data_IF_372866588866
#
_entry.id   IF_372866588866
#
_cell.length_a   1.000
_cell.length_b   1.000
_cell.length_c   1.000
_cell.angle_alpha   90.00
_cell.angle_beta   90.00
_cell.angle_gamma   90.00
#
_symmetry.space_group_name_H-M   'P 1'
#
loop_
_entity.id
_entity.type
_entity.pdbx_description
1 polymer ?
#
# COMPACT_ATOMS: atom_id res chain seq x y z
N UNK A 1 -36.54 5.22 -10.99
CA UNK A 1 -36.20 5.70 -10.06
C UNK A 1 -34.68 6.45 -10.73
N UNK A 2 -34.74 7.46 -10.53
CA UNK A 2 -33.83 8.31 -11.11
C UNK A 2 -32.62 9.35 -10.35
N UNK A 3 -31.43 8.93 -9.83
CA UNK A 3 -30.34 9.05 -9.17
C UNK A 3 -29.93 10.40 -9.99
N UNK A 4 -30.00 11.23 -9.43
CA UNK A 4 -29.79 12.50 -9.64
C UNK A 4 -28.07 12.65 -9.95
N UNK A 5 -27.49 12.76 -11.28
CA UNK A 5 -26.08 13.24 -12.09
C UNK A 5 -25.12 14.19 -10.34
N UNK A 6 -25.55 14.78 -10.03
CA UNK A 6 -25.01 15.61 -9.22
C UNK A 6 -24.48 14.57 -7.57
N UNK A 7 -25.70 13.44 -7.48
CA UNK A 7 -25.25 12.89 -6.26
C UNK A 7 -24.19 11.48 -6.86
N UNK A 8 -23.87 11.36 -7.71
CA UNK A 8 -22.87 10.89 -8.48
C UNK A 8 -21.50 11.33 -8.67
N UNK A 9 -21.78 12.56 -9.18
CA UNK A 9 -20.68 13.17 -9.02
C UNK A 9 -19.92 13.85 -7.67
N UNK A 10 -20.90 14.09 -6.48
CA UNK A 10 -20.34 13.59 -4.73
C UNK A 10 -20.46 12.40 -4.50
N UNK A 11 -20.41 11.56 -4.82
CA UNK A 11 -19.92 10.25 -4.50
C UNK A 11 -18.51 9.92 -5.17
N UNK A 12 -18.36 10.32 -6.23
CA UNK A 12 -17.19 10.59 -6.99
C UNK A 12 -16.17 11.40 -6.36
N UNK A 13 -16.53 12.64 -5.84
CA UNK A 13 -15.54 13.66 -4.99
C UNK A 13 -15.39 13.12 -3.57
N UNK A 14 -16.29 12.40 -2.59
CA UNK A 14 -15.69 11.78 -1.66
C UNK A 14 -16.96 12.91 -0.59
N UNK A 15 -18.07 13.72 -1.09
CA UNK A 15 -18.86 14.37 -0.22
C UNK A 15 -20.22 13.99 0.20
N UNK A 16 -20.65 12.94 0.05
CA UNK A 16 -21.64 11.90 0.09
C UNK A 16 -21.18 10.83 1.32
N UNK A 17 -20.80 11.08 2.65
CA UNK A 17 -20.08 10.02 3.31
C UNK A 17 -20.99 8.75 3.90
N UNK A 18 -21.57 7.71 2.61
CA UNK A 18 -22.42 6.76 2.77
C UNK A 18 -21.15 5.32 2.99
N UNK A 19 -20.99 4.85 4.09
CA UNK A 19 -20.90 3.74 4.42
C UNK A 19 -19.38 3.47 4.39
N UNK A 20 -18.47 3.89 4.80
CA UNK A 20 -16.92 3.92 4.49
C UNK A 20 -16.67 2.38 5.76
N UNK A 21 -15.66 1.42 4.71
CA UNK A 21 -15.01 0.60 5.33
C UNK A 21 -14.13 1.10 6.07
N UNK A 22 -13.97 0.78 7.58
CA UNK A 22 -12.73 1.52 8.80
C UNK A 22 -12.15 1.95 8.49
N UNK A 23 -11.31 1.18 7.27
CA UNK A 23 -9.64 1.69 7.00
C UNK A 23 -9.91 2.73 6.02
N UNK A 24 -10.77 3.33 5.28
CA UNK A 24 -10.99 4.53 4.42
C UNK A 24 -9.75 4.08 3.08
N UNK A 25 -9.54 2.91 2.47
CA UNK A 25 -8.82 2.44 1.29
C UNK A 25 -9.91 2.48 0.57
N UNK A 26 -9.27 3.14 -0.85
CA UNK A 26 -9.42 2.84 -2.06
C UNK A 26 -11.05 3.41 -2.32
N UNK A 27 -11.70 4.49 -1.64
CA UNK A 27 -12.93 4.26 -1.63
C UNK A 27 -13.62 5.38 -2.61
N UNK A 28 -12.62 6.54 -3.02
CA UNK A 28 -12.90 7.49 -3.64
C UNK A 28 -11.99 7.77 -4.68
N UNK A 29 -12.01 8.52 -6.06
CA UNK A 29 -10.63 8.50 -7.04
C UNK A 29 -10.02 10.14 -6.35
N UNK A 30 -10.45 10.25 -5.15
CA UNK A 30 -10.08 11.70 -4.50
C UNK A 30 -8.69 10.44 -4.01
N UNK A 31 -8.97 9.67 -3.08
CA UNK A 31 -7.78 8.31 -2.07
C UNK A 31 -7.12 8.39 -3.42
N UNK A 32 -7.38 7.87 -4.72
CA UNK A 32 -6.42 6.94 -5.61
C UNK A 32 -5.42 8.37 -5.50
N UNK A 33 -6.16 9.65 -6.04
CA UNK A 33 -4.79 10.50 -6.30
C UNK A 33 -3.53 11.06 -5.45
N UNK A 34 -4.70 10.97 -4.37
CA UNK A 34 -3.99 11.10 -2.88
C UNK A 34 -2.80 10.40 -2.92
N UNK A 35 -3.34 9.10 -2.75
CA UNK A 35 -1.77 8.03 -2.55
C UNK A 35 -0.89 7.66 -4.13
N UNK A 36 -1.56 7.89 -4.81
CA UNK A 36 -0.52 7.86 -6.02
C UNK A 36 0.43 9.20 -5.47
N UNK A 37 -0.13 10.51 -5.62
CA UNK A 37 1.07 11.28 -4.97
C UNK A 37 1.57 11.75 -3.99
N UNK A 38 1.24 10.65 -2.22
CA UNK A 38 1.87 10.25 -1.56
C UNK A 38 3.14 9.58 -1.84
N UNK A 39 2.61 8.58 -2.73
CA UNK A 39 3.91 7.71 -3.00
C UNK A 39 4.83 7.83 -3.70
N UNK A 40 4.91 8.93 -4.78
CA UNK A 40 5.55 9.63 -5.21
C UNK A 40 6.78 10.23 -4.48
N UNK A 41 6.15 10.75 -3.58
CA UNK A 41 6.55 11.39 -2.01
C UNK A 41 7.47 10.46 -1.55
N UNK A 42 7.33 9.20 -1.05
CA UNK A 42 8.04 8.24 -0.07
C UNK A 42 8.84 7.53 -1.18
N UNK A 43 8.90 7.87 -2.70
CA UNK A 43 9.81 6.89 -3.38
C UNK A 43 11.33 8.07 -3.57
N UNK A 44 10.89 9.16 -3.29
CA UNK A 44 12.35 10.27 -3.16
C UNK A 44 12.81 10.07 -2.04
N UNK A 45 12.16 9.31 -0.36
CA UNK A 45 13.09 9.19 0.52
C UNK A 45 13.89 8.30 0.37
N UNK A 46 15.17 8.42 1.11
CA UNK A 46 16.39 7.17 1.57
C UNK A 46 15.76 6.02 2.64
N UNK A 47 15.17 5.31 2.01
CA UNK A 47 15.27 4.82 3.11
C UNK A 47 15.92 3.04 2.99
N UNK A 48 16.25 2.59 4.77
CA UNK A 48 16.82 1.22 5.09
C UNK A 48 15.62 0.57 5.68
N UNK A 49 15.28 -0.33 5.19
CA UNK A 49 14.39 -1.18 5.63
C UNK A 49 14.46 -2.28 6.25
N UNK A 50 14.26 -2.59 7.26
CA UNK A 50 14.75 -4.06 8.05
C UNK A 50 13.00 -5.52 7.87
N UNK A 51 13.68 -6.25 8.00
CA UNK A 51 12.80 -7.58 8.00
C UNK A 51 11.88 -7.18 9.07
N UNK A 52 10.60 -7.71 8.73
CA UNK A 52 9.49 -7.55 10.01
C UNK A 52 9.95 -8.83 11.00
N UNK A 53 9.73 -9.30 12.63
CA UNK A 53 9.88 -9.92 13.14
C UNK A 53 8.35 -11.12 13.06
N UNK A 54 8.72 -12.59 13.46
CA UNK A 54 7.78 -13.66 13.46
C UNK A 54 6.27 -13.00 13.66
N UNK A 55 6.12 -12.19 14.54
CA UNK A 55 5.07 -11.13 15.43
C UNK A 55 4.49 -10.23 14.61
N UNK A 56 5.44 -9.70 14.22
CA UNK A 56 4.83 -8.40 13.01
C UNK A 56 4.59 -9.09 11.96
N UNK A 57 4.78 -9.87 11.11
CA UNK A 57 4.61 -10.80 10.13
C UNK A 57 3.18 -10.94 10.71
N UNK A 58 2.68 -12.08 11.76
CA UNK A 58 1.37 -12.27 11.79
C UNK A 58 0.28 -10.76 12.37
N UNK A 59 0.52 -10.45 13.11
CA UNK A 59 -0.05 -9.12 13.08
C UNK A 59 -0.47 -8.66 11.91
N UNK A 60 0.63 -8.32 10.75
CA UNK A 60 0.07 -7.89 9.41
C UNK A 60 -0.68 -8.67 8.95
N UNK A 61 -0.59 -9.86 8.82
CA UNK A 61 -1.29 -11.25 8.30
C UNK A 61 -2.90 -11.04 8.72
N UNK A 62 -3.30 -11.03 9.89
CA UNK A 62 -4.19 -10.96 10.90
C UNK A 62 -5.12 -9.62 10.68
N UNK A 63 -4.14 -8.48 9.99
CA UNK A 63 -5.04 -7.39 9.83
C UNK A 63 -5.91 -6.61 8.31
N UNK A 64 -6.80 -6.38 9.25
CA UNK A 64 -8.16 -6.63 7.85
C UNK A 64 -7.86 -5.86 6.66
N UNK A 65 -7.18 -4.77 6.72
CA UNK A 65 -6.80 -3.82 5.29
C UNK A 65 -5.24 -4.74 4.71
N UNK A 66 -4.27 -5.07 5.53
CA UNK A 66 -3.15 -5.05 4.87
C UNK A 66 -3.13 -6.66 4.84
N UNK A 67 -3.44 -7.41 5.82
CA UNK A 67 -4.25 -8.91 5.01
C UNK A 67 -4.11 -9.65 3.99
N UNK A 68 -4.87 -8.34 3.53
CA UNK A 68 -5.67 -8.84 2.04
C UNK A 68 -4.45 -8.60 0.82
N UNK A 69 -3.84 -7.57 1.05
CA UNK A 69 -2.78 -7.63 -0.27
C UNK A 69 -0.95 -8.22 0.02
N UNK A 70 -0.79 -8.76 -0.84
CA UNK A 70 0.21 -10.00 -0.85
C UNK A 70 0.21 -10.66 0.39
N UNK A 71 1.27 -11.84 0.09
CA UNK A 71 1.54 -13.43 0.96
C UNK A 71 2.88 -12.40 1.97
N UNK A 72 3.62 -12.23 1.67
CA UNK A 72 4.44 -12.08 2.36
C UNK A 72 5.01 -10.30 2.87
N UNK A 73 5.06 -10.07 4.14
CA UNK A 73 5.75 -8.63 4.26
C UNK A 73 7.15 -8.96 4.19
N UNK A 74 8.01 -8.01 3.15
CA UNK A 74 9.54 -8.21 3.18
C UNK A 74 10.44 -6.74 3.50
N UNK A 75 9.38 -6.07 3.82
CA UNK A 75 10.25 -4.85 4.64
C UNK A 75 8.82 -4.17 5.38
N UNK A 76 9.87 -3.52 6.42
CA UNK A 76 9.09 -2.52 7.57
C UNK A 76 10.19 -1.71 7.34
N UNK A 77 9.57 -0.03 7.90
CA UNK A 77 10.40 1.29 8.64
C UNK A 77 9.59 2.11 8.85
N UNK A 78 9.83 2.70 9.93
CA UNK A 78 9.34 3.95 10.58
C UNK A 78 10.09 5.02 10.11
N UNK A 79 8.98 6.02 9.36
CA UNK A 79 9.22 7.09 8.51
C UNK A 79 8.47 8.62 8.99
N UNK A 80 9.02 9.33 9.33
CA UNK A 80 8.36 10.08 10.37
C UNK A 80 6.84 10.54 10.54
N UNK A 81 6.91 9.20 11.98
CA UNK A 81 6.19 9.09 12.59
C UNK A 81 4.72 7.72 11.58
N UNK A 82 5.04 7.56 10.71
CA UNK A 82 4.61 6.40 9.58
C UNK A 82 5.26 5.34 9.87
N UNK A 83 4.13 4.50 9.96
CA UNK A 83 4.67 2.54 9.46
C UNK A 83 4.47 2.77 8.00
N UNK A 84 5.79 2.49 7.40
CA UNK A 84 6.24 1.83 6.24
C UNK A 84 6.28 0.44 6.19
N UNK A 85 5.07 0.33 4.78
CA UNK A 85 5.01 -1.37 4.96
C UNK A 85 5.43 -2.13 3.51
N UNK A 86 6.04 -3.04 3.28
CA UNK A 86 6.21 -3.52 2.04
C UNK A 86 6.24 -4.94 1.76
N UNK A 87 4.72 -5.09 0.86
CA UNK A 87 4.85 -6.76 0.84
C UNK A 87 4.72 -6.98 -0.12
N UNK A 88 5.52 -8.31 -0.83
CA UNK A 88 5.13 -9.35 -2.15
C UNK A 88 4.08 -10.53 -2.13
N UNK A 89 3.99 -9.73 -3.63
CA UNK A 89 2.70 -10.95 -4.12
C UNK A 89 3.53 -12.12 -4.61
N UNK A 90 3.28 -13.27 -4.21
CA UNK A 90 3.83 -14.47 -5.15
C UNK A 90 3.55 -14.71 -6.55
N UNK A 91 2.17 -14.61 -6.87
CA UNK A 91 1.61 -14.47 -8.16
C UNK A 91 1.32 -13.33 -9.04
N UNK A 92 2.86 -13.17 -9.17
CA UNK A 92 3.03 -12.38 -10.29
C UNK A 92 3.32 -12.65 -11.78
N UNK A 93 2.97 -11.96 -13.08
CA UNK A 93 2.84 -12.55 -14.25
C UNK A 93 1.51 -13.01 -14.58
N UNK A 94 1.10 -12.28 -15.60
CA UNK A 94 -0.94 -12.01 -16.56
C UNK A 94 -1.72 -13.09 -15.99
N UNK A 95 -3.11 -12.86 -14.92
CA UNK A 95 -3.30 -11.22 -15.66
C UNK A 95 -2.71 -10.33 -14.07
N UNK A 96 -1.53 -10.28 -13.89
CA UNK A 96 -1.40 -10.55 -12.28
C UNK A 96 -0.88 -9.27 -11.77
N UNK A 97 -1.40 -8.86 -10.64
CA UNK A 97 -1.31 -7.72 -10.05
C UNK A 97 0.68 -7.72 -10.20
N UNK A 98 1.07 -6.55 -10.05
CA UNK A 98 2.29 -5.76 -9.80
C UNK A 98 3.08 -6.41 -8.35
N UNK A 99 3.93 -7.12 -8.40
CA UNK A 99 4.94 -7.77 -7.77
C UNK A 99 5.12 -7.43 -6.07
N UNK A 100 5.02 -5.94 -5.93
CA UNK A 100 4.82 -5.48 -4.30
C UNK A 100 3.79 -4.41 -4.21
N UNK A 101 3.87 -4.57 -2.92
CA UNK A 101 2.50 -3.69 -2.78
C UNK A 101 3.07 -2.79 -1.30
N UNK A 102 2.72 -1.51 -1.67
CA UNK A 102 3.00 -0.43 -0.37
C UNK A 102 2.07 -0.03 0.37
N UNK A 103 2.35 0.29 1.41
CA UNK A 103 1.58 1.63 2.44
C UNK A 103 2.26 2.40 3.21
N UNK A 104 2.32 3.55 3.41
CA UNK A 104 2.47 4.23 4.88
C UNK A 104 1.34 4.07 5.41
N UNK A 105 1.22 3.66 6.75
CA UNK A 105 0.00 3.71 7.67
C UNK A 105 0.71 5.08 8.77
N UNK A 106 -0.81 5.63 8.90
CA UNK A 106 -0.84 7.08 9.87
C UNK A 106 -1.58 6.71 10.99
N UNK A 107 -1.17 6.06 12.06
CA UNK A 107 -2.05 4.92 12.75
C UNK A 107 -2.52 3.81 12.13
N UNK A 108 -3.97 3.83 11.84
CA UNK A 108 -5.26 2.50 11.65
C UNK A 108 -5.29 3.30 10.20
N UNK A 109 -4.86 4.62 10.03
CA UNK A 109 -5.53 5.14 8.26
C UNK A 109 -4.27 5.13 7.31
N UNK A 110 -4.74 4.51 5.69
CA UNK A 110 -3.91 4.85 4.95
C UNK A 110 -3.51 5.76 4.81
N UNK A 111 -1.94 6.78 4.73
CA UNK A 111 -1.89 7.65 4.31
C UNK A 111 -1.29 8.12 2.74
N UNK A 112 -0.43 6.43 2.20
CA UNK A 112 -0.05 6.12 1.29
C UNK A 112 -0.11 4.68 1.18
N UNK A 113 -0.11 4.18 -0.25
CA UNK A 113 -0.54 3.46 -0.70
C UNK A 113 -0.33 3.14 -2.38
N UNK A 114 0.32 2.10 -2.57
CA UNK A 114 0.53 1.15 -4.28
C UNK A 114 1.03 0.44 -4.17
N UNK A 115 0.63 0.25 -5.52
CA UNK A 115 0.91 -1.46 -6.11
C UNK A 115 2.60 -0.80 -7.34
N UNK A 116 3.49 -1.62 -7.05
CA UNK A 116 4.65 -1.30 -8.25
C UNK A 116 6.02 -2.58 -8.23
N UNK A 117 6.18 -2.43 -9.35
CA UNK A 117 7.26 -3.78 -10.01
C UNK A 117 8.51 -3.73 -9.46
N UNK A 118 8.92 -1.93 -9.74
CA UNK A 118 10.37 -1.29 -10.06
C UNK A 118 10.79 -1.06 -8.57
N UNK A 119 11.65 -1.78 -7.29
CA UNK A 119 11.95 -0.85 -6.67
C UNK A 119 12.33 0.26 -6.37
N UNK A 120 11.90 1.04 -6.16
CA UNK A 120 12.67 2.83 -6.04
C UNK A 120 14.36 3.03 -5.42
N UNK A 121 14.59 3.70 -6.36
CA UNK A 121 16.31 3.61 -6.85
C UNK A 121 16.58 4.41 -5.24
N UNK A 122 15.97 5.03 -4.81
CA UNK A 122 16.61 5.28 -2.96
C UNK A 122 16.47 4.09 -1.99
N UNK A 123 15.30 3.58 -2.22
CA UNK A 123 15.14 2.18 -1.16
C UNK A 123 16.51 1.58 -1.29
N UNK A 124 17.08 0.83 -0.08
CA UNK A 124 17.49 -0.40 -0.11
C UNK A 124 16.64 -0.90 0.18
N UNK A 125 16.97 -2.43 -0.49
CA UNK A 125 16.49 -3.79 -0.31
C UNK A 125 16.44 -3.73 0.89
N UNK A 126 15.71 -4.76 1.65
CA UNK A 126 15.92 -5.55 3.09
C UNK A 126 16.86 -5.98 3.51
N UNK A 127 18.04 -6.17 4.46
CA UNK A 127 18.99 -7.24 4.27
C UNK A 127 18.00 -8.29 3.90
N UNK A 128 19.14 -9.45 3.59
CA UNK A 128 18.83 -10.54 3.53
C UNK A 128 17.61 -11.31 2.53
N UNK A 129 16.81 -10.60 2.10
CA UNK A 129 15.85 -10.24 0.45
C UNK A 129 16.59 -10.89 -0.42
N UNK A 130 16.29 -12.53 -0.75
CA UNK A 130 17.02 -13.20 -2.06
C UNK A 130 16.02 -13.32 -3.01
N UNK A 131 16.72 -12.21 -3.91
CA UNK A 131 15.45 -12.08 -5.39
C UNK A 131 15.03 -13.41 -5.63
N UNK A 132 13.88 -13.71 -5.25
CA UNK A 132 13.34 -14.85 -5.90
C UNK A 132 13.51 -14.69 -7.38
N UNK A 133 14.03 -15.35 -8.26
CA UNK A 133 13.91 -15.79 -9.61
C UNK A 133 13.76 -15.02 -10.44
N UNK A 134 14.95 -13.73 -10.56
CA UNK A 134 15.26 -13.11 -11.72
C UNK A 134 16.60 -12.27 -11.79
N UNK A 135 18.09 -13.11 -12.30
CA UNK A 135 19.02 -13.04 -12.95
C UNK A 135 18.78 -11.30 -13.54
N UNK A 136 19.58 -10.52 -13.58
CA UNK A 136 19.35 -8.98 -14.65
C UNK A 136 20.27 -9.70 -15.71
#
# INVERSE_FOLDING_TARGET
>A
MRGSAISFLRFLIGIDGHSVAPDGFGQSIADDIRFARNFRLCRRVAIAWRIPTTVEMRALDLDQLIGRFGELTIGLADVAGRRWIVRERDWHGWPDSPRFVFFAMEDSTVWAGADFDLWPSRWQWPPEWTKSGITL
#
